data_IF_164518249049
#
_entry.id   IF_164518249049
#
_cell.length_a   1.000
_cell.length_b   1.000
_cell.length_c   1.000
_cell.angle_alpha   90.00
_cell.angle_beta   90.00
_cell.angle_gamma   90.00
#
_symmetry.space_group_name_H-M   'P 1'
#
loop_
_entity.id
_entity.type
_entity.pdbx_description
1 polymer ?
#
# COMPACT_ATOMS: atom_id res chain seq x y z
N UNK A 1 -0.20 32.72 31.29
CA UNK A 1 -0.48 32.65 32.61
C UNK A 1 0.15 31.26 33.15
N UNK A 2 1.35 31.33 32.86
CA UNK A 2 1.82 30.45 34.22
C UNK A 2 2.99 30.73 34.82
N UNK A 3 3.85 31.93 34.72
CA UNK A 3 5.42 31.62 35.30
C UNK A 3 5.58 30.72 36.19
N UNK A 4 6.33 29.83 36.35
CA UNK A 4 7.28 28.84 37.41
C UNK A 4 8.47 29.46 37.54
N UNK A 5 7.66 30.13 39.28
CA UNK A 5 8.88 30.55 40.11
C UNK A 5 9.99 29.48 40.39
N UNK A 6 11.00 29.30 40.43
CA UNK A 6 12.27 28.23 40.33
C UNK A 6 12.62 28.63 41.74
N UNK A 7 12.43 28.85 42.96
CA UNK A 7 13.21 28.55 44.27
C UNK A 7 14.31 27.87 44.37
N UNK A 8 15.56 28.21 43.72
CA UNK A 8 16.52 27.11 44.05
C UNK A 8 17.28 27.76 45.14
N UNK A 9 17.29 26.94 46.49
CA UNK A 9 18.04 26.95 47.43
C UNK A 9 19.79 26.89 47.71
N UNK A 10 20.39 27.81 47.60
CA UNK A 10 21.86 27.99 47.50
C UNK A 10 22.26 27.27 48.78
N UNK A 11 23.06 26.33 48.39
CA UNK A 11 24.15 25.62 49.69
C UNK A 11 25.52 25.60 49.00
N UNK A 12 26.42 26.73 49.60
CA UNK A 12 27.75 26.36 49.30
C UNK A 12 28.25 26.85 48.05
N UNK A 13 29.30 28.06 47.96
CA UNK A 13 30.28 28.48 47.42
C UNK A 13 30.43 27.69 45.56
N UNK A 14 29.36 27.76 44.74
CA UNK A 14 29.59 28.71 43.15
C UNK A 14 28.55 28.77 42.31
N UNK A 15 27.43 29.84 42.82
CA UNK A 15 26.19 30.14 42.33
C UNK A 15 26.22 30.03 40.61
N UNK A 16 27.03 31.11 40.24
CA UNK A 16 27.81 31.00 39.32
C UNK A 16 27.99 30.11 38.05
N UNK A 17 28.40 29.48 38.43
CA UNK A 17 28.97 27.99 37.84
C UNK A 17 27.67 27.45 37.65
N UNK A 18 26.96 27.20 38.75
CA UNK A 18 25.59 26.43 38.50
C UNK A 18 24.50 26.93 37.56
N UNK A 19 24.23 28.26 37.62
CA UNK A 19 23.29 29.40 36.93
C UNK A 19 24.13 28.95 34.95
N UNK A 20 25.10 29.16 34.85
CA UNK A 20 25.94 28.66 33.61
C UNK A 20 25.60 26.76 33.06
N UNK A 21 26.07 26.72 34.09
CA UNK A 21 25.64 24.41 33.74
C UNK A 21 24.09 24.70 33.16
N UNK A 22 22.69 24.97 33.92
CA UNK A 22 21.54 25.18 33.50
C UNK A 22 21.13 25.56 32.34
N UNK A 23 22.20 26.92 32.11
CA UNK A 23 21.56 28.00 30.82
C UNK A 23 21.80 26.88 29.89
N UNK A 24 23.25 26.62 29.86
CA UNK A 24 23.80 25.54 29.03
C UNK A 24 23.01 24.37 28.67
N UNK A 25 22.45 23.53 29.70
CA UNK A 25 21.63 22.70 30.01
C UNK A 25 20.22 23.13 29.41
N UNK A 26 19.43 24.07 29.30
CA UNK A 26 18.18 24.18 28.65
C UNK A 26 18.53 24.62 27.33
N UNK A 27 19.51 25.59 27.02
CA UNK A 27 19.74 25.79 25.63
C UNK A 27 19.88 24.62 24.65
N UNK A 28 20.53 23.12 25.38
CA UNK A 28 20.84 22.25 24.77
C UNK A 28 19.63 21.68 24.53
N UNK A 29 18.67 21.36 25.44
CA UNK A 29 17.80 20.67 25.42
C UNK A 29 16.64 21.40 24.57
N UNK A 30 16.34 22.81 24.74
CA UNK A 30 15.65 23.22 23.92
C UNK A 30 16.04 23.01 22.12
N UNK A 31 17.61 23.24 21.82
CA UNK A 31 18.12 23.57 20.70
C UNK A 31 17.99 21.42 19.96
N UNK A 32 17.96 20.58 21.18
CA UNK A 32 17.89 19.47 20.52
C UNK A 32 16.36 18.86 20.43
N UNK A 33 15.67 19.19 21.05
CA UNK A 33 13.89 19.18 20.85
C UNK A 33 13.56 19.96 19.94
N UNK A 34 14.22 21.02 19.12
CA UNK A 34 13.56 21.74 18.48
C UNK A 34 13.86 21.17 16.98
N UNK A 35 15.43 20.64 17.13
CA UNK A 35 15.87 20.22 15.72
C UNK A 35 14.94 18.70 15.68
N UNK A 36 14.63 18.28 16.92
CA UNK A 36 13.70 16.71 16.62
C UNK A 36 12.80 17.14 15.99
N UNK A 37 12.01 17.36 16.70
CA UNK A 37 10.46 18.54 15.77
C UNK A 37 10.48 18.96 14.96
N UNK A 38 11.95 19.39 14.24
CA UNK A 38 11.79 19.87 12.56
C UNK A 38 11.99 18.77 12.06
N UNK A 39 12.51 17.92 12.03
CA UNK A 39 12.53 16.65 11.29
C UNK A 39 11.55 15.80 11.27
N UNK A 40 10.94 15.35 12.34
CA UNK A 40 9.26 14.87 12.54
C UNK A 40 8.24 15.78 11.67
N UNK A 41 8.33 17.08 11.56
CA UNK A 41 7.89 18.08 10.49
C UNK A 41 8.52 17.55 8.98
N UNK A 42 9.38 17.60 8.41
CA UNK A 42 9.98 17.46 7.72
C UNK A 42 9.46 16.32 6.95
N UNK A 43 9.76 15.07 7.92
CA UNK A 43 9.31 13.34 7.63
C UNK A 43 7.24 13.35 6.93
N UNK A 44 6.81 14.41 7.62
CA UNK A 44 5.23 14.52 7.87
C UNK A 44 5.03 15.18 6.30
N UNK A 45 5.59 15.91 5.43
CA UNK A 45 5.87 16.85 4.42
C UNK A 45 6.50 15.93 3.17
N UNK A 46 7.00 14.86 3.24
CA UNK A 46 7.88 14.37 2.47
C UNK A 46 7.15 12.64 1.85
N UNK A 47 6.21 11.82 2.79
CA UNK A 47 5.14 11.52 2.59
C UNK A 47 4.21 11.70 2.02
N UNK A 48 3.34 12.58 2.18
CA UNK A 48 2.35 13.01 1.54
C UNK A 48 2.70 13.46 -0.07
N UNK A 49 4.37 13.74 0.12
CA UNK A 49 4.91 14.09 -1.70
C UNK A 49 4.89 12.73 -2.59
N UNK A 50 5.44 11.97 -1.45
CA UNK A 50 6.06 10.51 -2.25
C UNK A 50 4.68 9.77 -2.37
N UNK A 51 3.03 10.15 -2.12
CA UNK A 51 2.33 9.24 -2.33
C UNK A 51 1.54 9.96 -3.45
N UNK A 52 2.00 11.55 -3.35
CA UNK A 52 1.31 11.98 -4.93
C UNK A 52 1.97 10.98 -5.92
N UNK A 53 3.46 11.54 -5.72
CA UNK A 53 4.31 10.81 -6.91
C UNK A 53 4.09 9.28 -7.30
N UNK A 54 3.68 8.50 -5.89
CA UNK A 54 3.10 6.66 -6.10
C UNK A 54 1.66 6.97 -6.98
N UNK A 55 1.00 7.60 -6.38
CA UNK A 55 -0.54 8.39 -6.91
C UNK A 55 -0.47 8.49 -8.94
N UNK A 56 0.49 8.95 -9.15
CA UNK A 56 0.88 9.95 -10.05
C UNK A 56 1.15 8.73 -11.31
N UNK A 57 2.15 7.64 -10.83
CA UNK A 57 2.66 6.96 -11.63
C UNK A 57 1.74 5.57 -12.00
N UNK A 58 0.82 5.35 -11.00
CA UNK A 58 0.06 4.48 -10.80
C UNK A 58 -1.05 4.79 -12.32
N UNK A 59 -1.35 6.29 -11.71
CA UNK A 59 -2.58 6.79 -13.24
C UNK A 59 -1.81 6.99 -13.96
N UNK A 60 -0.37 7.16 -14.45
CA UNK A 60 0.01 6.85 -15.89
C UNK A 60 -0.05 5.88 -16.17
N UNK A 61 0.18 4.90 -15.91
CA UNK A 61 0.96 3.61 -16.02
C UNK A 61 -0.49 2.52 -16.93
N UNK A 62 -0.31 2.69 -18.38
CA UNK A 62 -1.27 1.61 -19.47
C UNK A 62 -1.22 -0.06 -19.31
N UNK A 63 -2.49 -0.25 -18.55
CA UNK A 63 -2.44 -1.30 -18.93
C UNK A 63 -3.59 -2.02 -19.74
N UNK A 64 -2.67 -3.10 -20.78
CA UNK A 64 -3.62 -3.75 -21.43
C UNK A 64 -4.69 -4.89 -20.64
N UNK A 65 -6.15 -4.77 -20.72
CA UNK A 65 -6.97 -5.33 -20.30
C UNK A 65 -7.90 -6.75 -21.25
N UNK A 66 -6.95 -6.51 -23.13
CA UNK A 66 -7.58 -7.17 -23.91
C UNK A 66 -7.22 -8.79 -23.62
N UNK A 67 -5.89 -9.18 -23.03
CA UNK A 67 -5.42 -10.34 -22.34
C UNK A 67 -5.01 -11.01 -21.50
N UNK A 68 -6.40 -11.91 -21.01
CA UNK A 68 -6.29 -12.68 -19.76
C UNK A 68 -5.34 -13.82 -20.01
N UNK A 69 -4.32 -13.74 -18.66
CA UNK A 69 -3.68 -15.01 -18.54
C UNK A 69 -5.00 -16.39 -18.37
N UNK A 70 -4.20 -17.68 -18.74
CA UNK A 70 -4.76 -18.67 -18.49
C UNK A 70 -4.79 -18.87 -17.21
N UNK A 71 -5.45 -19.71 -16.49
CA UNK A 71 -5.76 -20.20 -15.37
C UNK A 71 -4.35 -20.88 -14.63
N UNK A 72 -3.44 -21.72 -15.40
CA UNK A 72 -2.31 -22.02 -14.54
C UNK A 72 -1.71 -21.65 -14.62
N UNK A 73 -1.25 -20.10 -14.93
CA UNK A 73 0.25 -18.95 -15.42
C UNK A 73 -0.43 -17.78 -14.92
N UNK A 74 -1.29 -17.50 -14.28
CA UNK A 74 -1.86 -15.98 -13.80
C UNK A 74 -1.02 -15.11 -12.95
N UNK A 75 -0.09 -15.73 -12.01
CA UNK A 75 1.35 -15.64 -11.63
C UNK A 75 1.99 -14.35 -12.73
N UNK A 76 2.08 -15.40 -13.67
CA UNK A 76 3.07 -15.31 -14.41
C UNK A 76 3.06 -13.98 -15.14
N UNK A 77 4.26 -12.96 -15.22
CA UNK A 77 3.77 -11.33 -16.09
C UNK A 77 3.60 -10.25 -14.84
N UNK A 78 2.87 -11.02 -13.80
CA UNK A 78 2.32 -10.10 -12.92
C UNK A 78 3.13 -8.88 -12.27
N UNK A 79 4.32 -8.86 -12.27
CA UNK A 79 5.65 -8.45 -12.13
C UNK A 79 5.63 -7.00 -12.81
N UNK A 80 5.46 -7.71 -14.15
CA UNK A 80 5.77 -6.35 -15.13
C UNK A 80 4.11 -5.32 -14.70
N UNK A 81 3.05 -5.50 -14.29
CA UNK A 81 1.94 -4.59 -14.26
C UNK A 81 2.07 -3.70 -12.86
N UNK A 82 3.19 -3.86 -12.44
CA UNK A 82 3.99 -2.89 -10.96
C UNK A 82 3.99 -1.81 -11.79
N UNK A 83 4.09 -0.23 -11.81
CA UNK A 83 5.26 0.36 -11.96
C UNK A 83 6.00 0.79 -11.10
N UNK A 84 7.41 1.06 -11.85
CA UNK A 84 8.86 0.93 -10.95
C UNK A 84 9.03 1.57 -9.54
N UNK A 85 8.05 3.07 -9.44
CA UNK A 85 8.02 3.28 -7.95
C UNK A 85 7.36 2.58 -7.24
N UNK A 86 6.46 2.00 -7.36
CA UNK A 86 5.52 1.13 -6.25
C UNK A 86 6.53 -0.42 -6.22
N UNK A 87 7.56 -0.71 -6.93
CA UNK A 87 8.24 -1.52 -7.00
C UNK A 87 9.13 -1.08 -6.00
N UNK A 88 9.71 -0.27 -6.03
CA UNK A 88 10.67 0.61 -5.09
C UNK A 88 10.20 0.68 -4.06
N UNK A 89 9.12 0.98 -3.97
CA UNK A 89 8.77 1.09 -2.39
C UNK A 89 8.46 -0.46 -1.66
N UNK A 90 7.51 -1.33 -2.29
CA UNK A 90 7.75 -2.90 -2.22
C UNK A 90 8.99 -3.20 -1.75
N UNK A 91 10.04 -3.01 -2.36
CA UNK A 91 11.39 -3.58 -2.61
C UNK A 91 11.57 -3.20 -0.95
N UNK A 92 11.21 -1.84 -0.69
CA UNK A 92 12.05 -0.76 0.82
C UNK A 92 11.65 -1.89 2.00
N UNK A 93 9.58 -2.19 1.76
CA UNK A 93 9.36 -3.00 2.85
C UNK A 93 9.70 -4.42 2.84
N UNK A 94 10.68 -4.92 1.78
CA UNK A 94 10.73 -6.81 1.92
C UNK A 94 12.01 -6.52 3.10
N UNK A 95 12.72 -5.81 4.01
CA UNK A 95 13.65 -6.41 4.96
C UNK A 95 14.61 -7.47 4.09
N UNK A 96 15.69 -7.53 4.80
CA UNK A 96 16.80 -8.04 4.72
C UNK A 96 16.88 -9.74 5.13
N UNK A 97 15.34 -10.51 4.60
CA UNK A 97 15.39 -11.95 4.96
C UNK A 97 14.92 -13.22 3.92
N UNK A 98 15.78 -14.38 4.28
CA UNK A 98 16.31 -15.33 3.89
C UNK A 98 15.34 -15.82 2.63
N UNK A 99 14.29 -15.67 2.18
CA UNK A 99 13.41 -16.14 1.19
C UNK A 99 12.11 -15.09 0.67
N UNK A 100 13.56 -14.28 -0.54
CA UNK A 100 12.89 -13.52 -1.44
C UNK A 100 12.04 -13.73 -2.65
N UNK A 101 11.89 -14.50 -2.52
CA UNK A 101 10.82 -15.58 -3.81
C UNK A 101 9.61 -14.76 -3.41
N UNK A 102 9.11 -16.42 -2.19
CA UNK A 102 7.97 -16.28 -1.54
C UNK A 102 7.84 -14.97 -0.96
N UNK A 103 8.45 -13.65 -0.44
CA UNK A 103 8.21 -12.58 -0.02
C UNK A 103 7.74 -12.00 -1.31
N UNK A 104 8.54 -11.76 -2.11
CA UNK A 104 8.02 -11.20 -3.24
C UNK A 104 7.06 -11.03 -4.18
N UNK A 105 6.36 -12.57 -4.19
CA UNK A 105 4.90 -13.17 -4.73
C UNK A 105 3.68 -12.24 -3.47
N UNK A 106 3.82 -11.88 -2.39
CA UNK A 106 3.50 -11.37 -1.24
C UNK A 106 3.24 -9.88 -1.85
N UNK A 107 4.52 -9.38 -1.67
CA UNK A 107 4.67 -8.11 -1.88
C UNK A 107 4.10 -6.98 -3.11
N UNK A 108 3.79 -8.45 -4.45
CA UNK A 108 2.87 -8.12 -5.75
C UNK A 108 1.84 -8.53 -5.84
N UNK A 109 1.50 -9.24 -5.15
CA UNK A 109 -0.51 -9.40 -4.61
C UNK A 109 -0.74 -7.43 -4.02
N UNK A 110 0.11 -7.38 -3.17
CA UNK A 110 -0.37 -5.78 -2.49
C UNK A 110 0.21 -4.91 -3.11
N UNK A 111 0.46 -5.22 -4.23
CA UNK A 111 0.85 -3.91 -5.11
C UNK A 111 -0.51 -3.88 -6.22
N UNK A 112 -0.87 -5.07 -7.02
CA UNK A 112 -1.77 -5.76 -7.37
C UNK A 112 -2.92 -5.43 -6.61
N UNK A 113 -3.33 -5.18 -5.14
CA UNK A 113 -4.74 -4.96 -4.44
C UNK A 113 -4.77 -3.33 -4.51
N UNK A 114 -3.38 -2.58 -4.34
CA UNK A 114 -2.87 -1.17 -4.18
C UNK A 114 -3.54 -0.56 -5.46
N UNK A 115 -3.23 -1.10 -6.76
CA UNK A 115 -3.50 -0.82 -7.72
C UNK A 115 -5.04 -0.76 -8.62
N UNK A 116 -5.68 -1.97 -7.74
CA UNK A 116 -7.20 -1.92 -8.22
C UNK A 116 -7.80 -1.25 -7.49
N UNK A 117 -7.57 -0.36 -6.39
CA UNK A 117 -8.31 0.27 -5.39
C UNK A 117 -7.86 1.71 -5.80
N UNK A 118 -7.25 2.15 -6.49
CA UNK A 118 -6.73 3.04 -7.14
C UNK A 118 -7.01 3.19 -8.42
N UNK A 119 -7.42 2.32 -9.26
CA UNK A 119 -8.03 2.02 -10.69
C UNK A 119 -8.74 0.95 -10.90
N UNK A 120 -10.18 1.12 -10.20
CA UNK A 120 -11.10 -0.24 -10.16
C UNK A 120 -11.84 0.03 -11.47
N UNK A 121 -11.38 0.70 -12.23
CA UNK A 121 -12.39 0.66 -14.03
C UNK A 121 -11.38 0.38 -15.05
N UNK A 122 -9.97 0.67 -14.87
CA UNK A 122 -8.82 0.35 -16.03
C UNK A 122 -7.65 -0.57 -15.79
N UNK A 123 -7.66 -1.39 -14.28
CA UNK A 123 -6.88 -2.20 -14.01
C UNK A 123 -7.83 -3.85 -13.87
N UNK A 124 -6.89 -4.49 -14.37
CA UNK A 124 -7.78 -5.93 -14.24
C UNK A 124 -6.36 -6.72 -13.55
N UNK A 125 -6.13 -7.11 -12.36
CA UNK A 125 -4.90 -7.93 -11.69
C UNK A 125 -5.24 -9.29 -11.99
N UNK A 126 -4.23 -10.01 -13.07
CA UNK A 126 -4.21 -11.07 -12.88
C UNK A 126 -4.27 -12.13 -11.88
N UNK A 127 -3.63 -11.75 -10.61
CA UNK A 127 -3.58 -12.38 -9.56
C UNK A 127 -5.05 -12.04 -8.96
N UNK A 128 -5.77 -11.27 -8.83
CA UNK A 128 -7.00 -11.12 -8.35
C UNK A 128 -7.84 -11.79 -9.32
N UNK A 129 -8.09 -12.01 -10.20
CA UNK A 129 -9.17 -12.48 -11.03
C UNK A 129 -8.39 -13.88 -11.27
N UNK A 130 -7.49 -14.45 -11.47
CA UNK A 130 -6.79 -15.96 -11.34
C UNK A 130 -7.63 -16.21 -10.21
N UNK A 131 -7.43 -15.85 -8.78
CA UNK A 131 -7.54 -16.11 -7.73
C UNK A 131 -9.34 -16.64 -7.55
N UNK A 132 -9.81 -15.85 -8.16
CA UNK A 132 -11.48 -15.71 -8.27
C UNK A 132 -12.02 -16.81 -9.31
N UNK A 133 -11.31 -17.08 -10.36
CA UNK A 133 -11.75 -18.35 -11.39
C UNK A 133 -11.08 -19.20 -10.66
N UNK A 134 -10.01 -19.53 -10.16
CA UNK A 134 -9.64 -20.90 -9.46
C UNK A 134 -10.69 -21.18 -8.59
N UNK A 135 -10.54 -20.28 -7.74
CA UNK A 135 -11.57 -20.25 -6.68
C UNK A 135 -13.47 -21.10 -7.06
N UNK A 136 -13.88 -20.21 -8.61
CA UNK A 136 -14.96 -20.75 -8.67
C UNK A 136 -15.06 -22.16 -9.42
N UNK A 137 -14.29 -22.25 -10.63
CA UNK A 137 -13.81 -23.97 -11.11
C UNK A 137 -13.70 -24.67 -9.79
N UNK A 138 -12.78 -24.56 -9.09
CA UNK A 138 -12.74 -25.67 -7.47
C UNK A 138 -13.42 -25.85 -7.40
N UNK A 139 -14.30 -24.80 -6.64
CA UNK A 139 -15.34 -25.04 -5.41
C UNK A 139 -17.17 -25.18 -5.57
N UNK A 140 -16.95 -24.60 -7.11
CA UNK A 140 -18.44 -24.04 -7.42
C UNK A 140 -19.53 -23.62 -6.57
N UNK A 141 -19.34 -22.50 -5.35
CA UNK A 141 -19.83 -22.68 -4.10
C UNK A 141 -19.99 -21.03 -4.91
N UNK A 142 -21.47 -20.77 -4.59
CA UNK A 142 -21.69 -18.55 -4.39
C UNK A 142 -21.61 -18.60 -3.34
N UNK A 143 -21.42 -19.42 -2.27
CA UNK A 143 -20.80 -18.63 -1.04
C UNK A 143 -19.73 -18.14 -0.79
N UNK A 144 -18.73 -18.79 -1.26
CA UNK A 144 -17.13 -18.57 -1.35
C UNK A 144 -16.67 -17.37 -1.93
N UNK A 145 -17.73 -17.24 -3.49
CA UNK A 145 -17.55 -16.02 -4.35
C UNK A 145 -18.27 -14.66 -3.66
N UNK A 146 -18.90 -14.87 -3.14
CA UNK A 146 -19.61 -13.84 -2.02
C UNK A 146 -18.83 -13.12 -0.99
N UNK A 147 -17.85 -14.22 -0.35
CA UNK A 147 -17.18 -13.97 0.90
C UNK A 147 -16.03 -13.39 0.60
N UNK A 148 -15.36 -13.43 -0.52
CA UNK A 148 -13.96 -12.95 -1.54
C UNK A 148 -13.85 -11.37 -1.69
N UNK A 149 -15.42 -10.86 -2.02
CA UNK A 149 -15.21 -9.53 -1.85
C UNK A 149 -15.18 -8.50 -0.01
N UNK A 150 -16.36 -9.42 0.24
CA UNK A 150 -16.00 -8.97 1.53
C UNK A 150 -14.74 -8.82 2.54
N UNK A 151 -14.00 -9.56 2.78
CA UNK A 151 -12.43 -9.91 2.78
C UNK A 151 -11.38 -8.90 1.88
N UNK A 152 -12.33 -8.04 1.14
CA UNK A 152 -11.73 -6.91 0.39
C UNK A 152 -10.22 -7.06 -0.57
N UNK A 153 -10.14 -8.69 -0.42
CA UNK A 153 -9.16 -9.25 -1.44
C UNK A 153 -9.40 -9.29 -2.96
N UNK A 154 -10.94 -9.42 -3.36
CA UNK A 154 -11.09 -9.32 -5.14
C UNK A 154 -11.76 -7.72 -5.22
N UNK A 155 -11.85 -7.40 -6.48
CA UNK A 155 -12.24 -6.18 -6.88
C UNK A 155 -13.80 -6.70 -7.00
N UNK A 156 -14.49 -5.44 -6.03
CA UNK A 156 -15.85 -5.82 -6.36
C UNK A 156 -16.56 -6.14 -7.36
N UNK A 157 -17.50 -7.30 -7.03
CA UNK A 157 -18.70 -7.92 -8.19
C UNK A 157 -19.78 -6.89 -7.92
N UNK A 158 -19.58 -5.97 -7.55
CA UNK A 158 -20.08 -4.32 -7.82
C UNK A 158 -19.56 -3.23 -9.00
N UNK A 159 -18.51 -3.89 -9.60
CA UNK A 159 -18.44 -3.29 -11.03
C UNK A 159 -19.41 -4.40 -12.21
N UNK A 160 -19.46 -4.96 -11.44
CA UNK A 160 -20.87 -5.79 -12.10
C UNK A 160 -22.16 -4.97 -11.57
N UNK A 161 -22.88 -3.98 -12.28
CA UNK A 161 -23.60 -3.64 -12.09
C UNK A 161 -24.85 -4.45 -11.93
N UNK A 162 -26.03 -4.25 -11.57
CA UNK A 162 -27.40 -5.41 -11.38
C UNK A 162 -27.72 -5.58 -12.33
N UNK A 163 -27.32 -4.77 -13.94
CA UNK A 163 -26.88 -4.76 -15.04
C UNK A 163 -26.83 -6.32 -16.03
N UNK A 164 -25.95 -6.93 -14.71
CA UNK A 164 -24.52 -7.73 -15.46
C UNK A 164 -24.91 -9.05 -14.53
N UNK A 165 -26.25 -9.04 -13.83
CA UNK A 165 -26.80 -10.79 -13.61
C UNK A 165 -27.12 -11.27 -15.15
N UNK A 166 -27.75 -10.09 -16.15
CA UNK A 166 -27.75 -10.58 -17.49
C UNK A 166 -26.93 -10.85 -18.10
N UNK A 167 -25.48 -10.14 -18.06
CA UNK A 167 -24.20 -10.22 -18.89
C UNK A 167 -23.61 -11.84 -18.21
N UNK A 168 -23.95 -12.74 -17.17
CA UNK A 168 -23.36 -13.59 -17.08
C UNK A 168 -24.51 -14.37 -18.37
N UNK A 169 -24.53 -14.27 -19.06
CA UNK A 169 -24.84 -14.88 -20.17
C UNK A 169 -23.80 -14.29 -21.55
N UNK A 170 -23.47 -13.06 -21.34
CA UNK A 170 -22.37 -12.15 -22.22
C UNK A 170 -20.44 -11.90 -22.20
N UNK A 171 -20.39 -11.84 -20.71
CA UNK A 171 -19.15 -11.71 -20.39
C UNK A 171 -18.66 -13.55 -20.77
N UNK A 172 -19.60 -14.54 -20.08
CA UNK A 172 -19.63 -15.94 -20.86
C UNK A 172 -19.82 -16.33 -22.39
N UNK A 173 -20.25 -15.16 -23.00
CA UNK A 173 -20.22 -15.36 -24.42
C UNK A 173 -19.32 -14.82 -24.88
N UNK A 174 -18.41 -14.04 -24.64
CA UNK A 174 -16.95 -13.65 -25.24
C UNK A 174 -15.78 -14.55 -24.59
N UNK A 175 -16.45 -15.05 -23.67
CA UNK A 175 -14.86 -16.47 -23.17
C UNK A 175 -15.60 -17.69 -23.87
N UNK A 176 -17.23 -17.80 -23.93
CA UNK A 176 -17.67 -19.21 -25.12
C UNK A 176 -16.93 -18.97 -26.28
N UNK A 177 -16.71 -17.88 -26.70
CA UNK A 177 -16.58 -18.15 -28.19
C UNK A 177 -15.18 -17.95 -28.73
N UNK A 178 -14.31 -17.67 -27.93
CA UNK A 178 -12.63 -17.87 -27.80
C UNK A 178 -12.41 -19.03 -27.20
N UNK A 179 -13.22 -19.97 -26.33
CA UNK A 179 -12.46 -21.65 -26.43
C UNK A 179 -13.70 -22.52 -26.66
N UNK A 180 -13.87 -22.47 -27.97
CA UNK A 180 -14.74 -23.88 -28.87
C UNK A 180 -13.85 -24.41 -29.31
N UNK A 181 -13.58 -26.08 -28.71
CA UNK A 181 -13.33 -27.09 -29.39
C UNK A 181 -14.68 -27.73 -29.51
#
# INVERSE_FOLDING_TARGET
METALFSAQFVNEKPLYAFVMLVKKILNDTWYTSKLSDEKKKRERIVPTAGAILLEDMQLMTYDTTVFPPSDNFCSGAEKMVPQTLKALMDSLSGKKRDDEKMRKKLTAIAHAIISTIRPRSFLSPILHGIALFVNRKFGSKSLISLLPRLGTIGTVNHLSPCTAYTCRNILSIYFRQYRF
#
